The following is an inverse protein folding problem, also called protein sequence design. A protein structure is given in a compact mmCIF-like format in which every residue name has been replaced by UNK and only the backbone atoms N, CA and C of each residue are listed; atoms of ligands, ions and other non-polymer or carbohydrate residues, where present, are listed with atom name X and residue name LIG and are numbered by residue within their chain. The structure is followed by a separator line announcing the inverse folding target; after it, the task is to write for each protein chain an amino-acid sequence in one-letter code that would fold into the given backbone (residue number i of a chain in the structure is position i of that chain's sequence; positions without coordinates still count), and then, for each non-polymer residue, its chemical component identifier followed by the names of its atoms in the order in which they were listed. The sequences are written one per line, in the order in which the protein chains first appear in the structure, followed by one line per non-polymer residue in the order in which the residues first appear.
data_IF_417762774201
#
_entry.id   IF_417762774201
#
_cell.length_a   1.000
_cell.length_b   1.000
_cell.length_c   1.000
_cell.angle_alpha   90.00
_cell.angle_beta   90.00
_cell.angle_gamma   90.00
#
_symmetry.space_group_name_H-M   'P 1'
#
loop_
_entity.id
_entity.type
_entity.pdbx_description
1 polymer ?
#
# COMPACT_ATOMS: atom_id res chain seq x y z
N UNK A 1 -13.83 -6.98 24.87
CA UNK A 1 -13.25 -7.85 23.90
C UNK A 1 -11.59 -7.76 24.92
N UNK A 2 -10.90 -9.01 25.21
CA UNK A 2 -10.01 -9.10 25.80
C UNK A 2 -8.71 -8.74 24.79
N UNK A 3 -8.09 -7.70 24.95
CA UNK A 3 -7.10 -6.75 24.12
C UNK A 3 -5.73 -7.92 23.83
N UNK A 4 -5.96 -9.02 22.84
CA UNK A 4 -4.97 -10.17 22.66
C UNK A 4 -3.34 -9.43 22.69
N UNK A 5 -2.74 -8.01 22.45
CA UNK A 5 -1.67 -7.48 22.29
C UNK A 5 -1.83 -6.43 23.25
N UNK A 6 -1.32 -6.05 24.35
CA UNK A 6 -1.10 -4.73 24.78
C UNK A 6 -0.33 -3.83 23.86
N UNK A 7 -0.92 -2.55 23.65
CA UNK A 7 -0.28 -1.33 23.13
C UNK A 7 -0.19 -0.16 23.47
N UNK A 8 0.93 0.37 23.47
CA UNK A 8 1.61 1.77 23.76
C UNK A 8 0.72 2.79 22.71
N UNK A 9 0.10 3.96 23.17
CA UNK A 9 -0.51 4.71 22.18
C UNK A 9 0.08 5.69 21.65
N UNK A 10 1.73 6.24 22.39
CA UNK A 10 2.31 7.49 22.07
C UNK A 10 3.48 7.06 21.17
N UNK A 11 4.63 7.45 20.61
CA UNK A 11 5.50 7.35 19.78
C UNK A 11 6.78 7.77 21.00
N UNK A 12 7.67 6.87 20.96
CA UNK A 12 8.74 6.37 22.24
C UNK A 12 10.26 6.11 21.03
N UNK A 13 10.30 7.58 20.75
CA UNK A 13 12.37 7.38 20.02
C UNK A 13 11.96 6.32 18.86
N UNK A 14 13.13 5.76 18.66
CA UNK A 14 13.28 4.72 17.63
C UNK A 14 12.83 3.38 18.37
N UNK A 15 11.85 2.73 19.00
CA UNK A 15 11.81 1.73 20.00
C UNK A 15 10.32 1.11 19.49
N UNK A 16 10.17 0.01 18.81
CA UNK A 16 9.20 -0.83 17.95
C UNK A 16 8.25 -1.86 19.13
N UNK A 17 9.26 -2.34 20.41
CA UNK A 17 8.35 -2.65 21.65
C UNK A 17 9.09 -2.23 22.65
N UNK A 18 8.25 -1.98 23.62
CA UNK A 18 8.44 -1.53 24.69
C UNK A 18 8.55 -2.58 25.68
N UNK A 19 9.17 -2.72 26.76
CA UNK A 19 9.20 -3.38 27.71
C UNK A 19 8.47 -3.06 28.76
N UNK A 20 7.92 -3.93 30.45
CA UNK A 20 6.93 -3.42 31.11
C UNK A 20 7.86 -2.43 32.15
N UNK A 21 9.19 -2.44 31.95
CA UNK A 21 9.71 -1.63 32.71
C UNK A 21 10.02 0.41 32.01
N UNK A 22 10.15 -0.18 30.78
CA UNK A 22 10.04 1.48 29.87
C UNK A 22 9.11 1.74 29.46
N UNK A 23 7.80 1.19 29.53
CA UNK A 23 6.48 1.96 29.72
C UNK A 23 6.43 2.02 30.61
N UNK A 24 6.74 1.42 32.46
CA UNK A 24 6.25 2.36 33.99
C UNK A 24 7.15 3.54 34.12
N UNK A 25 8.40 3.67 33.56
CA UNK A 25 9.46 4.89 33.22
C UNK A 25 8.57 5.72 32.72
N UNK A 26 8.02 5.69 31.45
CA UNK A 26 7.39 6.50 30.41
C UNK A 26 5.66 7.05 31.31
N UNK A 27 5.50 6.11 31.92
CA UNK A 27 3.80 6.28 32.85
C UNK A 27 4.37 7.12 33.72
N UNK A 28 5.02 7.59 34.03
CA UNK A 28 6.23 8.83 35.34
C UNK A 28 5.72 9.88 34.61
N UNK A 29 6.28 10.18 33.47
CA UNK A 29 6.33 11.64 32.76
C UNK A 29 5.12 11.84 33.00
N UNK A 30 4.65 13.23 33.26
CA UNK A 30 3.27 14.17 33.43
C UNK A 30 2.46 14.46 32.38
N UNK A 31 3.42 14.08 31.31
CA UNK A 31 2.35 14.06 29.43
C UNK A 31 1.86 13.14 29.51
N UNK A 32 2.09 11.45 29.91
CA UNK A 32 1.88 10.59 30.31
C UNK A 32 0.57 10.01 31.04
N UNK A 33 0.63 11.45 32.07
CA UNK A 33 -0.57 10.43 33.48
C UNK A 33 -1.90 10.18 32.44
N UNK A 34 -2.15 10.55 31.60
CA UNK A 34 -3.50 10.24 30.87
C UNK A 34 -3.79 8.99 30.47
N UNK A 35 -2.66 8.34 30.39
CA UNK A 35 -2.04 6.60 30.24
C UNK A 35 -2.26 5.53 31.27
N UNK A 36 -1.80 6.34 32.61
CA UNK A 36 -2.27 5.37 33.29
C UNK A 36 -3.16 5.13 34.15
N UNK A 37 -3.44 3.25 33.95
CA UNK A 37 -4.34 2.78 34.49
C UNK A 37 -5.25 2.10 32.67
N UNK A 38 -4.98 2.64 32.22
CA UNK A 38 -5.71 2.16 30.97
C UNK A 38 -5.38 0.97 29.87
N UNK A 39 -4.07 0.71 30.31
CA UNK A 39 -2.94 0.02 29.43
C UNK A 39 -3.47 -1.23 30.06
N UNK A 40 -3.43 -2.17 29.16
CA UNK A 40 -3.57 -3.80 29.58
C UNK A 40 -2.25 -4.43 30.24
N UNK A 41 -2.23 -5.27 30.81
CA UNK A 41 -0.75 -5.81 31.88
C UNK A 41 -0.62 -6.61 30.86
N UNK A 42 0.47 -6.31 30.40
CA UNK A 42 1.39 -7.67 29.43
C UNK A 42 3.30 -7.40 29.85
N UNK A 43 3.67 -8.12 29.32
CA UNK A 43 5.06 -7.44 29.60
C UNK A 43 5.75 -7.13 28.17
N UNK A 44 5.22 -7.11 27.14
CA UNK A 44 6.13 -6.60 25.81
C UNK A 44 4.50 -5.75 25.24
N UNK A 45 4.69 -4.34 24.92
CA UNK A 45 4.22 -3.42 24.25
C UNK A 45 4.32 -3.01 23.22
N UNK A 46 3.17 -3.44 22.11
CA UNK A 46 3.91 -2.56 20.89
C UNK A 46 3.33 -1.46 20.11
N UNK A 47 4.35 -0.90 19.92
CA UNK A 47 4.27 0.93 19.37
C UNK A 47 3.29 1.30 18.04
N UNK A 48 3.03 2.12 17.84
CA UNK A 48 2.60 2.81 16.40
C UNK A 48 3.88 2.18 15.73
N UNK A 49 5.03 2.49 15.76
CA UNK A 49 5.93 2.48 14.68
C UNK A 49 6.58 0.96 14.12
N UNK A 50 6.22 -0.14 14.90
CA UNK A 50 5.89 -1.31 14.88
C UNK A 50 4.64 -1.86 14.21
N UNK A 51 3.38 -0.61 14.23
CA UNK A 51 2.62 -1.24 13.14
C UNK A 51 2.51 -0.61 12.23
N UNK A 52 3.39 0.41 11.98
CA UNK A 52 3.52 0.90 10.58
C UNK A 52 3.85 0.26 9.56
N UNK A 53 5.28 -0.17 10.13
CA UNK A 53 6.37 -1.37 9.54
C UNK A 53 5.88 -2.48 9.13
N UNK A 54 4.72 -2.88 10.24
CA UNK A 54 3.92 -4.34 9.72
C UNK A 54 3.08 -4.07 8.62
N UNK A 55 2.03 -2.91 8.87
CA UNK A 55 1.34 -2.36 7.38
C UNK A 55 2.06 -2.19 6.02
N UNK A 56 3.39 -1.61 6.32
CA UNK A 56 4.12 -1.58 4.96
C UNK A 56 4.54 -2.79 4.56
N UNK A 57 5.02 -3.36 4.99
CA UNK A 57 5.64 -5.31 4.96
C UNK A 57 4.61 -6.20 4.48
N UNK A 58 3.31 -5.78 4.71
CA UNK A 58 1.78 -6.45 4.90
C UNK A 58 1.51 -5.87 3.03
N UNK A 59 1.29 -4.89 3.46
CA UNK A 59 1.05 -4.42 1.97
C UNK A 59 2.16 -4.10 0.82
N UNK A 60 2.91 -4.95 0.80
CA UNK A 60 4.50 -5.54 -0.25
C UNK A 60 4.19 -6.38 -0.44
N UNK A 61 3.65 -7.57 0.50
CA UNK A 61 3.18 -9.12 0.17
C UNK A 61 1.70 -8.97 -0.68
N UNK A 62 1.13 -8.05 -0.36
CA UNK A 62 -0.42 -8.23 -0.75
C UNK A 62 0.29 -7.76 -2.61
N UNK A 63 1.04 -6.79 -2.70
CA UNK A 63 1.47 -6.34 -4.16
C UNK A 63 2.04 -7.43 -4.72
N UNK A 64 2.90 -8.15 -3.85
CA UNK A 64 3.26 -9.02 -4.95
C UNK A 64 2.55 -10.58 -5.18
N UNK A 65 1.58 -10.85 -4.50
CA UNK A 65 0.36 -11.37 -4.89
C UNK A 65 -0.27 -10.80 -7.24
N UNK A 66 -0.49 -9.61 -6.80
CA UNK A 66 -0.74 -9.39 -7.92
C UNK A 66 0.27 -9.67 -9.02
N UNK A 67 1.64 -8.68 -8.56
CA UNK A 67 2.92 -8.41 -9.61
C UNK A 67 3.46 -9.77 -10.18
N UNK A 68 3.55 -10.41 -9.44
CA UNK A 68 4.48 -11.51 -9.85
C UNK A 68 3.93 -12.74 -10.32
N UNK A 69 2.63 -13.33 -10.32
CA UNK A 69 1.71 -13.62 -11.45
C UNK A 69 2.39 -12.86 -12.91
N UNK A 70 1.77 -11.73 -12.94
CA UNK A 70 1.79 -10.93 -13.90
C UNK A 70 3.36 -10.69 -14.88
N UNK A 71 4.38 -10.34 -13.97
CA UNK A 71 5.57 -10.95 -14.41
C UNK A 71 5.99 -12.23 -15.16
N UNK A 72 5.31 -13.43 -14.35
CA UNK A 72 5.76 -14.54 -14.59
C UNK A 72 4.93 -15.19 -16.15
N UNK A 73 3.51 -14.34 -16.15
CA UNK A 73 3.23 -14.44 -17.52
C UNK A 73 3.44 -13.63 -18.92
N UNK A 74 4.50 -12.61 -18.30
CA UNK A 74 5.03 -12.55 -19.63
C UNK A 74 6.78 -12.63 -19.82
N UNK A 75 7.35 -13.30 -18.63
CA UNK A 75 8.75 -13.60 -18.89
C UNK A 75 9.03 -15.19 -17.97
N UNK A 76 9.62 -15.84 -18.53
CA UNK A 76 9.43 -17.34 -17.69
C UNK A 76 10.88 -17.46 -17.19
N UNK A 77 12.30 -16.16 -17.78
CA UNK A 77 13.12 -16.57 -17.06
C UNK A 77 13.37 -15.83 -15.88
N UNK A 78 13.82 -16.79 -14.88
CA UNK A 78 13.96 -16.94 -12.88
C UNK A 78 15.17 -15.59 -12.85
N UNK A 79 15.71 -15.56 -13.48
CA UNK A 79 16.64 -13.99 -13.00
C UNK A 79 16.11 -12.80 -13.65
N UNK A 80 15.38 -12.44 -14.46
CA UNK A 80 14.70 -11.69 -14.86
C UNK A 80 13.61 -11.06 -13.93
N UNK A 81 12.64 -12.67 -13.46
CA UNK A 81 11.73 -12.17 -12.44
C UNK A 81 12.35 -11.65 -10.95
N UNK A 82 13.41 -12.52 -10.65
CA UNK A 82 13.72 -12.52 -9.09
C UNK A 82 14.93 -11.27 -9.00
N UNK A 83 15.54 -10.48 -10.04
CA UNK A 83 16.08 -9.16 -9.95
C UNK A 83 14.92 -8.22 -10.30
N UNK A 84 13.96 -8.81 -10.82
CA UNK A 84 12.61 -7.27 -10.87
C UNK A 84 11.91 -6.93 -9.41
N UNK A 85 11.81 -8.09 -8.84
CA UNK A 85 11.24 -8.12 -7.40
C UNK A 85 12.21 -7.47 -6.64
N UNK A 86 12.99 -7.61 -6.53
CA UNK A 86 14.14 -7.17 -5.42
C UNK A 86 14.68 -6.02 -5.75
N UNK A 87 14.47 -5.34 -7.24
CA UNK A 87 14.78 -3.94 -7.60
C UNK A 87 12.95 -2.93 -6.64
N UNK A 88 12.25 -3.93 -6.97
CA UNK A 88 11.27 -3.21 -6.94
C UNK A 88 11.26 -3.22 -5.18
N UNK A 89 11.23 -3.83 -4.26
CA UNK A 89 11.23 -3.82 -2.71
C UNK A 89 12.29 -2.91 -2.32
N UNK A 90 13.99 -2.88 -3.02
CA UNK A 90 14.72 -1.98 -2.52
C UNK A 90 14.35 -0.16 -3.18
N UNK A 91 13.76 -0.47 -4.22
CA UNK A 91 13.27 1.15 -4.02
C UNK A 91 12.08 1.87 -3.50
N UNK A 92 11.29 0.74 -2.97
CA UNK A 92 9.84 1.74 -2.10
C UNK A 92 10.15 2.26 -1.30
N UNK A 93 11.02 2.12 -0.80
CA UNK A 93 11.93 3.07 0.99
C UNK A 93 12.32 4.73 0.11
N UNK A 94 12.89 4.79 -0.80
CA UNK A 94 13.14 5.88 -1.66
C UNK A 94 11.76 6.49 -1.92
N UNK A 95 10.88 5.73 -2.72
CA UNK A 95 9.75 6.17 -3.54
C UNK A 95 8.59 7.03 -2.49
N UNK A 96 8.83 6.54 -1.15
CA UNK A 96 7.76 6.48 -0.15
C UNK A 96 8.02 8.21 0.15
N UNK A 97 9.14 8.51 0.20
CA UNK A 97 9.54 9.99 0.49
C UNK A 97 9.17 10.86 -0.80
N UNK A 98 9.60 10.03 -2.06
CA UNK A 98 9.07 10.86 -2.83
C UNK A 98 7.64 11.08 -3.12
N UNK A 99 6.83 10.40 -2.98
CA UNK A 99 5.26 9.89 -2.61
C UNK A 99 4.64 11.01 -1.89
N UNK A 100 5.34 10.81 -0.67
CA UNK A 100 4.74 12.14 0.48
C UNK A 100 4.95 13.79 -0.30
N UNK A 101 5.97 13.52 -0.73
CA UNK A 101 6.06 15.26 -0.97
C UNK A 101 5.21 14.90 -2.52
N UNK A 102 4.80 14.09 -3.09
CA UNK A 102 4.19 14.30 -4.60
C UNK A 102 2.47 14.15 -4.07
N UNK A 103 2.30 13.93 -3.12
CA UNK A 103 0.91 13.73 -2.33
C UNK A 103 -0.33 14.78 -2.57
N UNK A 104 0.49 15.69 -2.46
CA UNK A 104 -0.09 17.20 -2.70
C UNK A 104 -1.04 17.69 -3.99
N UNK A 105 0.16 16.78 -4.82
CA UNK A 105 -0.29 16.99 -6.60
C UNK A 105 -1.07 16.03 -7.16
N UNK A 106 -1.05 14.52 -6.44
CA UNK A 106 -1.52 13.62 -7.20
C UNK A 106 -3.10 13.24 -6.72
N UNK A 107 -3.62 14.76 -6.21
CA UNK A 107 -5.13 14.21 -5.71
C UNK A 107 -6.26 13.58 -6.21
N UNK A 108 -6.58 13.55 -7.62
CA UNK A 108 -6.99 12.83 -8.78
C UNK A 108 -7.01 11.71 -9.16
N UNK A 109 -5.95 11.05 -8.95
CA UNK A 109 -4.99 10.00 -9.13
C UNK A 109 -6.06 8.97 -8.56
N UNK A 110 -6.70 8.91 -7.36
CA UNK A 110 -7.67 7.83 -6.61
C UNK A 110 -8.66 7.93 -7.68
N UNK A 111 -9.36 8.61 -7.88
CA UNK A 111 -10.68 8.47 -8.96
C UNK A 111 -10.15 8.11 -10.45
N UNK A 112 -9.04 8.05 -10.71
CA UNK A 112 -8.38 7.64 -12.32
C UNK A 112 -8.36 5.79 -11.86
N UNK A 113 -7.73 5.35 -10.98
CA UNK A 113 -7.63 4.40 -10.76
C UNK A 113 -8.41 3.14 -9.87
N UNK A 114 -9.72 4.16 -9.55
CA UNK A 114 -10.98 3.52 -9.41
C UNK A 114 -11.55 3.50 -10.89
N UNK A 115 -11.46 4.01 -11.63
CA UNK A 115 -12.30 4.38 -13.45
C UNK A 115 -11.68 3.33 -13.78
N UNK A 116 -9.88 3.07 -13.84
CA UNK A 116 -8.97 1.95 -14.51
C UNK A 116 -9.22 0.41 -13.99
N UNK A 117 -9.63 0.54 -12.71
CA UNK A 117 -9.62 -1.09 -12.09
C UNK A 117 -11.02 -1.07 -12.76
N UNK A 118 -12.68 -0.59 -13.15
CA UNK A 118 -13.31 -0.93 -13.35
C UNK A 118 -13.40 -1.28 -14.86
N UNK A 119 -12.38 -0.42 -16.04
CA UNK A 119 -12.06 -0.74 -16.82
C UNK A 119 -11.46 -2.23 -17.25
N UNK A 120 -10.71 -2.23 -16.27
CA UNK A 120 -9.59 -3.28 -16.76
C UNK A 120 -10.39 -4.81 -15.74
N UNK A 121 -11.53 -4.29 -14.97
CA UNK A 121 -12.31 -5.68 -14.51
C UNK A 121 -13.57 -6.00 -15.18
N UNK A 122 -13.78 -5.16 -16.26
CA UNK A 122 -14.63 -5.29 -17.35
C UNK A 122 -14.09 -6.28 -18.60
N UNK A 123 -12.89 -5.51 -19.17
CA UNK A 123 -11.87 -6.60 -19.86
C UNK A 123 -12.07 -7.97 -19.21
N UNK A 124 -11.30 -8.15 -18.33
CA UNK A 124 -10.82 -9.32 -17.83
C UNK A 124 -12.23 -10.02 -17.55
N UNK A 125 -13.40 -9.68 -17.47
CA UNK A 125 -14.90 -10.45 -17.10
C UNK A 125 -15.24 -10.79 -18.98
N UNK A 126 -14.98 -9.81 -19.90
CA UNK A 126 -15.65 -9.83 -20.70
C UNK A 126 -14.20 -10.78 -21.62
N UNK A 127 -13.49 -11.53 -21.10
CA UNK A 127 -11.62 -12.18 -21.77
C UNK A 127 -12.53 -13.51 -21.45
N UNK A 128 -12.94 -13.29 -19.68
CA UNK A 128 -13.45 -14.75 -19.59
C UNK A 128 -14.51 -15.63 -20.34
N UNK A 129 -15.77 -14.61 -20.74
CA UNK A 129 -16.99 -15.06 -21.17
C UNK A 129 -16.87 -14.94 -22.41
N UNK A 130 -15.46 -14.46 -23.44
CA UNK A 130 -15.75 -14.85 -24.58
C UNK A 130 -14.52 -16.66 -24.75
N UNK A 131 -13.70 -16.42 -23.87
CA UNK A 131 -13.94 -18.40 -23.88
C UNK A 131 -14.61 -19.23 -23.45
N UNK A 132 -15.26 -18.62 -22.42
CA UNK A 132 -16.53 -19.94 -22.34
C UNK A 132 -17.89 -19.64 -23.15
N UNK A 133 -17.89 -18.84 -24.10
CA UNK A 133 -19.04 -18.12 -24.94
C UNK A 133 -18.94 -18.43 -26.69
N UNK A 134 -17.71 -18.25 -26.59
CA UNK A 134 -16.99 -18.69 -28.64
C UNK A 134 -17.98 -17.76 -29.78
N UNK A 135 -17.80 -16.33 -28.88
CA UNK A 135 -18.31 -15.01 -29.78
C UNK A 135 -17.47 -13.81 -29.56
N UNK A 136 -16.53 -13.56 -30.61
CA UNK A 136 -14.85 -13.16 -29.73
C UNK A 136 -15.15 -11.45 -30.42
N UNK A 137 -14.75 -10.93 -29.71
CA UNK A 137 -14.17 -9.67 -29.76
C UNK A 137 -13.17 -9.86 -29.11
N UNK A 138 -11.98 -9.79 -29.37
CA UNK A 138 -10.71 -9.87 -28.98
C UNK A 138 -9.83 -8.50 -28.79
N UNK A 139 -10.46 -8.10 -27.19
CA UNK A 139 -9.39 -7.09 -26.71
C UNK A 139 -7.97 -7.37 -26.92
N UNK A 140 -7.18 -7.22 -28.05
CA UNK A 140 -5.69 -6.93 -28.10
C UNK A 140 -5.26 -6.23 -26.86
N UNK A 141 -4.27 -6.72 -26.06
CA UNK A 141 -3.71 -6.02 -25.07
C UNK A 141 -2.86 -5.03 -25.83
N UNK A 142 -2.61 -5.18 -27.04
CA UNK A 142 -1.62 -3.54 -27.14
C UNK A 142 -2.88 -2.21 -26.83
N UNK A 143 -4.21 -2.72 -27.53
CA UNK A 143 -5.55 -1.59 -27.35
C UNK A 143 -5.36 -1.15 -26.04
N UNK A 144 -5.50 -2.42 -25.14
CA UNK A 144 -5.58 -2.11 -23.54
C UNK A 144 -4.82 -1.18 -22.86
N UNK A 145 -3.46 -1.35 -23.33
CA UNK A 145 -2.60 -0.52 -22.60
C UNK A 145 -2.56 0.95 -22.99
N UNK A 146 -2.95 0.93 -24.30
CA UNK A 146 -3.27 2.26 -24.75
C UNK A 146 -4.10 3.25 -24.18
N UNK A 147 -5.82 2.59 -23.83
CA UNK A 147 -6.76 2.89 -22.38
C UNK A 147 -6.37 3.52 -21.24
N UNK A 148 -5.61 2.13 -21.05
CA UNK A 148 -4.95 2.34 -19.30
C UNK A 148 -4.14 3.69 -19.37
N UNK A 149 -3.15 3.70 -20.69
CA UNK A 149 -2.05 4.76 -20.26
C UNK A 149 -3.13 6.37 -20.25
N UNK A 150 -3.97 6.34 -21.40
CA UNK A 150 -4.75 7.71 -21.59
C UNK A 150 -5.23 7.98 -20.30
N UNK A 151 -5.65 6.98 -19.57
CA UNK A 151 -6.44 7.09 -18.25
C UNK A 151 -5.72 7.40 -17.56
N UNK A 152 -4.40 6.88 -17.01
CA UNK A 152 -3.53 7.47 -16.57
C UNK A 152 -2.99 9.04 -16.67
N UNK A 153 -2.66 8.99 -17.85
CA UNK A 153 -2.63 10.01 -17.97
C UNK A 153 -3.21 11.19 -18.22
N UNK A 154 -4.56 11.41 -18.02
CA UNK A 154 -5.74 12.17 -17.89
C UNK A 154 -6.11 12.43 -16.19
N UNK A 155 -5.56 10.84 -15.48
CA UNK A 155 -5.44 10.98 -14.01
C UNK A 155 -4.49 12.36 -13.79
N UNK A 156 -3.28 12.23 -14.08
CA UNK A 156 -2.29 13.29 -13.71
C UNK A 156 -2.47 14.35 -13.96
N UNK A 157 -2.97 14.66 -15.46
CA UNK A 157 -2.95 15.78 -16.03
C UNK A 157 -4.27 16.45 -15.18
N UNK A 158 -5.28 15.79 -15.30
CA UNK A 158 -6.69 16.47 -14.19
C UNK A 158 -6.19 16.64 -12.70
N UNK A 159 -4.76 16.05 -12.32
CA UNK A 159 -4.69 16.50 -10.93
C UNK A 159 -3.65 17.68 -10.79
N UNK A 160 -2.82 17.83 -11.70
CA UNK A 160 -1.81 18.86 -12.09
C UNK A 160 -2.70 20.04 -12.13
N UNK A 161 -3.76 20.55 -13.19
CA UNK A 161 -4.51 21.47 -13.49
C UNK A 161 -5.42 21.77 -12.04
N UNK A 162 -6.04 20.77 -11.34
CA UNK A 162 -6.38 21.62 -10.14
C UNK A 162 -6.09 20.53 -9.29
N UNK A 163 -5.55 20.83 -8.95
CA UNK A 163 -4.21 20.85 -7.11
C UNK A 163 -5.35 21.15 -6.08
N UNK A 164 -5.90 20.35 -5.18
CA UNK A 164 -6.55 20.35 -4.19
C UNK A 164 -6.13 21.78 -3.31
N UNK A 165 -7.07 22.69 -3.29
CA UNK A 165 -6.95 23.91 -2.31
C UNK A 165 -6.28 23.02 -0.62
N UNK A 166 -5.58 23.36 -0.23
CA UNK A 166 -4.80 23.44 1.16
C UNK A 166 -6.19 23.65 2.51
N UNK A 167 -6.42 22.42 2.59
CA UNK A 167 -7.39 23.04 4.26
C UNK A 167 -6.40 22.28 5.38
#
# INVERSE_FOLDING_TARGET
AKKLFPTYPKIVGHHFFLTRKQVNEELVKEENQDLVGKLAKGTIYATPLFLCIMVIELSDLMFAFDSVPAVIAVSKEPLIVYSAMMFAILGLRTMYFVLEAMKQYLVHLDKAIISLLFFIAAKLALNASNHLFGHGISIEATTSLYVVLAMLALGVLASVIWPAKKK
#
